data_IF_396873962989
#
_entry.id   IF_396873962989
#
_cell.length_a   1.000
_cell.length_b   1.000
_cell.length_c   1.000
_cell.angle_alpha   90.00
_cell.angle_beta   90.00
_cell.angle_gamma   90.00
#
_symmetry.space_group_name_H-M   'P 1'
#
loop_
_entity.id
_entity.type
_entity.pdbx_description
1 polymer ?
2 non-polymer ?
3 non-polymer ?
4 non-polymer ?
5 water ?
#
# COMPACT_ATOMS: atom_id res chain seq x y z
N UNK A 9 22.75 21.19 -13.24
CA UNK A 9 22.26 19.95 -12.56
C UNK A 9 21.42 18.95 -13.37
N UNK A 10 21.15 19.23 -14.63
CA UNK A 10 20.41 18.32 -15.49
C UNK A 10 21.44 17.54 -16.31
N UNK A 11 22.73 17.63 -16.00
CA UNK A 11 23.74 16.88 -16.69
C UNK A 11 24.21 15.60 -16.01
N UNK A 12 23.69 15.29 -14.82
CA UNK A 12 24.27 14.23 -14.00
C UNK A 12 24.29 12.89 -14.71
N UNK A 13 23.15 12.46 -15.24
CA UNK A 13 23.10 11.15 -15.86
C UNK A 13 23.85 11.12 -17.19
N UNK A 14 23.79 12.22 -17.96
CA UNK A 14 24.58 12.30 -19.20
C UNK A 14 26.06 12.08 -18.89
N UNK A 15 26.55 12.64 -17.78
CA UNK A 15 27.94 12.42 -17.37
C UNK A 15 28.18 10.99 -16.90
N UNK A 16 27.32 10.47 -16.03
CA UNK A 16 27.51 9.13 -15.51
C UNK A 16 27.42 8.06 -16.59
N UNK A 17 26.94 8.39 -17.80
CA UNK A 17 26.74 7.39 -18.82
C UNK A 17 25.47 6.56 -18.68
N UNK A 18 24.50 7.03 -17.90
CA UNK A 18 23.23 6.34 -17.69
C UNK A 18 22.20 6.89 -18.67
N UNK A 19 21.51 6.05 -19.43
CA UNK A 19 20.58 6.56 -20.44
C UNK A 19 19.28 7.03 -19.79
N UNK A 20 18.44 7.69 -20.58
CA UNK A 20 17.23 8.26 -20.04
C UNK A 20 16.70 9.43 -20.86
N UNK A 21 15.44 9.78 -20.63
CA UNK A 21 14.77 10.72 -21.52
C UNK A 21 15.22 12.14 -21.23
N UNK A 22 15.24 12.96 -22.26
CA UNK A 22 15.92 14.24 -22.15
C UNK A 22 15.06 15.21 -21.34
N UNK A 23 15.61 15.85 -20.31
CA UNK A 23 14.82 16.75 -19.45
C UNK A 23 14.65 18.13 -20.05
N UNK A 24 13.48 18.79 -19.67
CA UNK A 24 13.26 20.18 -20.00
C UNK A 24 13.77 21.06 -18.88
N UNK A 25 14.29 22.24 -19.20
CA UNK A 25 14.67 23.19 -18.14
C UNK A 25 13.57 23.35 -17.10
N UNK A 26 13.96 23.24 -15.82
CA UNK A 26 13.09 23.45 -14.65
C UNK A 26 12.13 22.30 -14.37
N UNK A 27 11.32 21.93 -15.37
CA UNK A 27 10.38 20.82 -15.16
C UNK A 27 11.06 19.47 -15.08
N UNK A 28 12.27 19.32 -15.62
CA UNK A 28 12.82 17.97 -15.70
C UNK A 28 12.00 17.17 -16.69
N UNK A 29 11.63 15.94 -16.32
CA UNK A 29 10.85 15.08 -17.19
C UNK A 29 9.36 15.03 -16.84
N UNK A 30 8.88 15.98 -16.03
CA UNK A 30 7.62 15.72 -15.36
C UNK A 30 6.46 15.79 -16.35
N UNK A 31 6.60 16.51 -17.46
CA UNK A 31 5.54 16.46 -18.48
C UNK A 31 5.23 15.00 -18.87
N UNK A 32 6.21 14.09 -18.74
CA UNK A 32 6.02 12.67 -19.08
C UNK A 32 5.01 11.95 -18.20
N UNK A 33 4.55 12.58 -17.12
CA UNK A 33 3.59 11.97 -16.22
C UNK A 33 2.15 12.14 -16.70
N UNK A 34 1.95 12.71 -17.90
CA UNK A 34 0.61 12.97 -18.42
C UNK A 34 -0.20 11.70 -18.58
N UNK A 35 0.47 10.57 -18.80
CA UNK A 35 -0.14 9.25 -18.91
C UNK A 35 -0.02 8.41 -17.65
N UNK A 36 0.63 8.93 -16.64
CA UNK A 36 0.80 8.34 -15.33
C UNK A 36 2.23 7.84 -15.11
N UNK A 37 2.64 7.83 -13.83
CA UNK A 37 3.87 7.18 -13.39
C UNK A 37 4.08 5.87 -14.10
N UNK A 38 3.09 4.97 -13.99
CA UNK A 38 3.36 3.58 -14.33
C UNK A 38 3.59 3.42 -15.84
N UNK A 39 2.80 4.08 -16.68
CA UNK A 39 3.06 4.02 -18.12
C UNK A 39 4.45 4.54 -18.46
N UNK A 40 4.82 5.70 -17.90
CA UNK A 40 6.16 6.27 -18.08
C UNK A 40 7.24 5.28 -17.66
N UNK A 41 7.07 4.66 -16.49
CA UNK A 41 8.03 3.68 -16.02
C UNK A 41 8.12 2.49 -16.96
N UNK A 42 6.98 1.91 -17.36
CA UNK A 42 6.99 0.84 -18.36
C UNK A 42 7.69 1.30 -19.63
N UNK A 43 7.34 2.49 -20.11
CA UNK A 43 7.99 2.97 -21.32
C UNK A 43 9.50 3.06 -21.14
N UNK A 44 9.97 3.67 -20.05
CA UNK A 44 11.40 3.76 -19.82
C UNK A 44 12.05 2.39 -19.73
N UNK A 45 11.46 1.50 -18.94
CA UNK A 45 12.01 0.16 -18.78
C UNK A 45 12.26 -0.53 -20.11
N UNK A 46 11.45 -0.19 -21.12
CA UNK A 46 11.54 -0.84 -22.41
C UNK A 46 12.46 -0.08 -23.38
N UNK A 47 12.41 1.26 -23.38
CA UNK A 47 13.34 2.06 -24.18
C UNK A 47 14.79 1.90 -23.71
N UNK A 48 15.03 1.68 -22.41
CA UNK A 48 16.34 1.92 -21.80
C UNK A 48 16.99 0.73 -21.12
N UNK A 49 16.24 -0.34 -20.81
CA UNK A 49 16.82 -1.49 -20.16
C UNK A 49 16.71 -1.57 -18.65
N UNK A 50 17.81 -1.97 -17.99
CA UNK A 50 17.81 -2.34 -16.58
C UNK A 50 18.05 -1.17 -15.64
N UNK A 51 18.42 0.00 -16.18
CA UNK A 51 18.82 1.18 -15.42
C UNK A 51 18.56 2.39 -16.29
N UNK A 52 17.96 3.43 -15.71
CA UNK A 52 17.80 4.72 -16.41
C UNK A 52 17.69 5.84 -15.40
N UNK A 53 17.76 7.07 -15.90
CA UNK A 53 17.63 8.22 -15.03
C UNK A 53 16.76 9.30 -15.61
N UNK A 54 16.09 10.05 -14.74
CA UNK A 54 15.18 11.09 -15.15
C UNK A 54 15.10 12.08 -14.00
N UNK A 55 14.38 13.17 -14.20
CA UNK A 55 14.46 14.31 -13.28
C UNK A 55 13.06 14.75 -12.90
N UNK A 56 12.76 14.72 -11.61
CA UNK A 56 11.53 15.35 -11.11
C UNK A 56 11.91 16.80 -10.85
N UNK A 57 11.54 17.70 -11.75
CA UNK A 57 12.02 19.06 -11.58
C UNK A 57 13.53 19.02 -11.72
N UNK A 58 14.25 19.48 -10.69
CA UNK A 58 15.71 19.39 -10.68
C UNK A 58 16.24 18.15 -9.95
N UNK A 59 15.37 17.31 -9.40
CA UNK A 59 15.78 16.18 -8.57
C UNK A 59 16.09 14.95 -9.43
N UNK A 60 17.32 14.51 -9.52
CA UNK A 60 17.63 13.27 -10.26
C UNK A 60 17.08 12.04 -9.58
N UNK A 61 16.52 11.12 -10.38
CA UNK A 61 15.90 9.89 -9.88
C UNK A 61 16.46 8.74 -10.70
N UNK A 62 17.18 7.81 -10.05
CA UNK A 62 17.76 6.66 -10.76
C UNK A 62 16.86 5.44 -10.59
N UNK A 63 16.29 4.95 -11.70
CA UNK A 63 15.52 3.72 -11.66
C UNK A 63 16.46 2.54 -11.80
N UNK A 64 16.27 1.53 -10.95
CA UNK A 64 17.02 0.27 -11.03
C UNK A 64 16.03 -0.88 -11.11
N UNK A 65 16.46 -1.97 -11.75
CA UNK A 65 15.62 -3.16 -11.89
C UNK A 65 16.38 -4.48 -11.72
N UNK A 66 17.70 -4.45 -11.57
CA UNK A 66 18.44 -5.68 -11.29
C UNK A 66 18.07 -6.22 -9.91
N UNK A 67 17.65 -7.50 -9.81
CA UNK A 67 17.31 -8.09 -8.49
C UNK A 67 18.40 -7.95 -7.45
N UNK A 68 19.68 -8.13 -7.85
CA UNK A 68 20.80 -8.00 -6.94
C UNK A 68 20.97 -6.57 -6.46
N UNK A 69 20.94 -5.61 -7.40
CA UNK A 69 21.06 -4.20 -7.02
C UNK A 69 19.90 -3.78 -6.13
N UNK A 70 18.71 -4.33 -6.36
CA UNK A 70 17.54 -4.00 -5.55
C UNK A 70 17.69 -4.54 -4.15
N UNK A 71 18.21 -5.76 -4.01
CA UNK A 71 18.43 -6.33 -2.70
C UNK A 71 19.49 -5.53 -1.94
N UNK A 72 20.55 -5.10 -2.65
CA UNK A 72 21.57 -4.24 -2.04
C UNK A 72 20.96 -2.95 -1.50
N UNK A 73 19.99 -2.39 -2.22
CA UNK A 73 19.47 -1.09 -1.87
C UNK A 73 18.45 -1.21 -0.74
N UNK A 74 17.48 -2.11 -0.91
CA UNK A 74 16.43 -2.27 0.09
C UNK A 74 16.95 -2.93 1.37
N UNK A 75 17.99 -3.77 1.27
CA UNK A 75 18.42 -4.63 2.38
C UNK A 75 19.89 -4.43 2.76
N UNK A 76 20.80 -4.84 1.86
CA UNK A 76 22.22 -4.95 2.20
C UNK A 76 22.81 -3.63 2.70
N UNK A 77 22.30 -2.51 2.21
CA UNK A 77 22.89 -1.20 2.51
C UNK A 77 21.84 -0.23 3.00
N UNK A 78 20.80 -0.73 3.67
CA UNK A 78 19.69 0.12 4.10
C UNK A 78 20.11 1.03 5.26
N UNK A 79 20.52 0.42 6.38
CA UNK A 79 20.94 1.20 7.54
C UNK A 79 22.03 2.21 7.21
N UNK A 80 22.95 1.87 6.30
CA UNK A 80 24.14 2.67 6.04
C UNK A 80 23.92 3.80 5.03
N UNK A 81 23.17 3.55 3.95
CA UNK A 81 23.13 4.48 2.83
C UNK A 81 21.71 4.83 2.41
N UNK A 82 20.82 3.85 2.35
CA UNK A 82 19.48 4.09 1.80
C UNK A 82 18.42 3.97 2.89
N UNK A 83 18.51 4.83 3.88
CA UNK A 83 17.69 4.67 5.06
C UNK A 83 16.33 5.31 4.92
N UNK A 84 16.23 6.39 4.14
CA UNK A 84 15.03 7.21 4.12
C UNK A 84 14.38 7.25 2.76
N UNK A 85 13.13 7.66 2.77
CA UNK A 85 12.38 7.90 1.55
C UNK A 85 12.57 9.34 1.13
N UNK A 86 12.06 9.64 -0.06
CA UNK A 86 12.17 10.98 -0.61
C UNK A 86 11.46 11.98 0.31
N UNK A 87 12.07 13.13 0.61
CA UNK A 87 11.36 14.15 1.39
C UNK A 87 10.01 14.46 0.78
N UNK A 88 9.06 14.83 1.63
CA UNK A 88 7.67 14.93 1.22
C UNK A 88 6.99 15.91 2.16
N UNK A 89 6.58 17.06 1.63
CA UNK A 89 6.03 18.08 2.49
C UNK A 89 5.17 19.08 1.76
N UNK A 90 4.56 20.01 2.51
CA UNK A 90 4.74 20.24 3.95
C UNK A 90 3.94 19.28 4.84
N UNK A 91 4.56 18.75 5.89
CA UNK A 91 3.90 17.76 6.72
C UNK A 91 3.50 18.30 8.10
N UNK A 92 4.23 19.27 8.66
CA UNK A 92 3.92 19.75 10.00
C UNK A 92 4.27 18.77 11.11
N UNK A 93 3.42 18.67 12.14
CA UNK A 93 3.71 17.75 13.24
C UNK A 93 3.83 16.31 12.76
N UNK A 94 3.32 16.00 11.56
CA UNK A 94 3.42 14.66 11.03
C UNK A 94 4.83 14.27 10.61
N UNK A 95 5.81 15.20 10.69
CA UNK A 95 7.19 14.80 10.40
C UNK A 95 7.63 13.65 11.29
N UNK A 96 7.04 13.54 12.47
CA UNK A 96 7.45 12.48 13.38
C UNK A 96 6.72 11.17 13.12
N UNK A 97 5.87 11.09 12.09
CA UNK A 97 5.22 9.84 11.77
C UNK A 97 6.27 8.84 11.30
N UNK A 98 6.04 7.56 11.60
CA UNK A 98 7.12 6.59 11.41
C UNK A 98 7.56 6.56 9.96
N UNK A 99 6.62 6.48 9.03
CA UNK A 99 7.00 6.27 7.63
C UNK A 99 7.63 7.51 7.01
N UNK A 100 7.51 8.67 7.66
CA UNK A 100 8.13 9.92 7.21
C UNK A 100 9.45 10.15 7.91
N UNK A 101 9.58 9.63 9.14
CA UNK A 101 10.76 9.88 9.95
C UNK A 101 12.02 9.32 9.28
N UNK A 102 13.15 9.84 9.70
CA UNK A 102 14.44 9.59 9.10
C UNK A 102 15.45 9.08 10.11
N UNK A 103 16.36 8.25 9.59
CA UNK A 103 17.62 7.91 10.25
C UNK A 103 17.35 7.43 11.67
N UNK A 104 17.99 8.00 12.68
CA UNK A 104 17.90 7.48 14.02
C UNK A 104 16.49 7.61 14.58
N UNK A 105 15.77 8.67 14.20
CA UNK A 105 14.44 8.81 14.77
C UNK A 105 13.51 7.71 14.26
N UNK A 106 13.57 7.40 12.95
CA UNK A 106 12.79 6.29 12.43
C UNK A 106 13.15 4.99 13.13
N UNK A 107 14.46 4.71 13.20
CA UNK A 107 14.96 3.54 13.93
C UNK A 107 14.27 3.38 15.28
N UNK A 108 14.19 4.45 16.07
CA UNK A 108 13.55 4.35 17.38
C UNK A 108 12.06 4.03 17.24
N UNK A 109 11.36 4.68 16.30
CA UNK A 109 9.93 4.41 16.13
C UNK A 109 9.69 2.98 15.64
N UNK A 110 10.46 2.56 14.64
CA UNK A 110 10.44 1.16 14.20
C UNK A 110 10.57 0.21 15.39
N UNK A 111 11.67 0.30 16.14
CA UNK A 111 11.83 -0.57 17.31
C UNK A 111 10.67 -0.42 18.28
N UNK A 112 10.15 0.80 18.46
CA UNK A 112 9.08 0.97 19.43
C UNK A 112 7.79 0.30 18.94
N UNK A 113 7.48 0.40 17.65
CA UNK A 113 6.19 -0.02 17.14
C UNK A 113 6.19 -1.42 16.54
N UNK A 114 7.34 -2.05 16.39
CA UNK A 114 7.37 -3.39 15.81
C UNK A 114 6.55 -4.43 16.58
N UNK A 115 6.56 -4.47 17.93
CA UNK A 115 5.81 -5.52 18.65
C UNK A 115 4.30 -5.46 18.46
N UNK A 116 3.81 -4.51 17.67
CA UNK A 116 2.38 -4.44 17.44
C UNK A 116 1.89 -5.55 16.51
N UNK A 117 2.73 -5.99 15.56
CA UNK A 117 2.26 -6.94 14.55
C UNK A 117 2.98 -8.28 14.61
N UNK A 118 3.03 -8.86 15.79
CA UNK A 118 3.56 -10.20 15.95
C UNK A 118 2.47 -11.22 15.67
N UNK A 119 2.90 -12.48 15.53
CA UNK A 119 1.93 -13.55 15.35
C UNK A 119 1.01 -13.68 16.56
N UNK A 120 1.50 -13.28 17.74
CA UNK A 120 0.74 -13.40 18.97
C UNK A 120 -0.18 -12.22 19.23
N UNK A 121 0.20 -11.03 18.74
CA UNK A 121 -0.67 -9.86 18.80
C UNK A 121 -1.75 -9.92 17.72
N UNK A 122 -1.38 -10.35 16.51
CA UNK A 122 -2.38 -10.64 15.48
C UNK A 122 -3.41 -11.63 15.98
N UNK A 123 -2.94 -12.74 16.55
CA UNK A 123 -3.82 -13.83 16.95
C UNK A 123 -4.84 -13.40 18.01
N UNK A 124 -4.52 -12.36 18.80
CA UNK A 124 -5.50 -11.79 19.72
C UNK A 124 -6.57 -10.97 19.00
N UNK A 125 -6.25 -10.44 17.81
CA UNK A 125 -7.16 -9.62 17.03
C UNK A 125 -8.18 -10.43 16.22
N UNK A 126 -7.94 -11.73 15.98
CA UNK A 126 -8.91 -12.54 15.23
C UNK A 126 -10.27 -12.59 15.94
N UNK A 127 -10.36 -12.88 17.24
CA UNK A 127 -11.69 -12.86 17.88
C UNK A 127 -12.39 -11.52 17.77
N UNK A 128 -11.66 -10.42 17.68
CA UNK A 128 -12.29 -9.10 17.65
C UNK A 128 -12.66 -8.69 16.23
N UNK A 129 -11.81 -9.00 15.25
CA UNK A 129 -12.20 -8.78 13.85
C UNK A 129 -13.46 -9.54 13.54
N UNK A 130 -13.67 -10.70 14.18
CA UNK A 130 -14.76 -11.60 13.85
C UNK A 130 -16.13 -10.97 13.97
N UNK A 131 -16.25 -9.77 14.55
CA UNK A 131 -17.55 -9.13 14.68
C UNK A 131 -17.90 -8.29 13.46
N UNK A 132 -16.96 -7.51 12.95
CA UNK A 132 -17.29 -6.57 11.90
C UNK A 132 -17.51 -7.26 10.56
N UNK A 133 -16.95 -8.46 10.36
CA UNK A 133 -17.30 -9.23 9.18
C UNK A 133 -18.79 -9.54 9.12
N UNK A 134 -19.39 -9.84 10.27
CA UNK A 134 -20.81 -10.12 10.32
C UNK A 134 -21.64 -8.86 10.06
N UNK A 135 -21.20 -7.71 10.57
CA UNK A 135 -21.76 -6.43 10.14
C UNK A 135 -21.63 -6.29 8.63
N UNK A 136 -20.42 -6.58 8.11
CA UNK A 136 -20.16 -6.49 6.67
C UNK A 136 -21.12 -7.37 5.88
N UNK A 137 -21.50 -8.52 6.41
CA UNK A 137 -22.44 -9.40 5.73
C UNK A 137 -23.83 -8.78 5.72
N UNK A 138 -24.36 -8.50 6.92
CA UNK A 138 -25.70 -7.93 7.04
C UNK A 138 -25.83 -6.62 6.28
N UNK A 139 -24.83 -5.74 6.37
CA UNK A 139 -24.86 -4.55 5.53
C UNK A 139 -24.99 -4.93 4.05
N UNK A 140 -24.46 -6.08 3.66
CA UNK A 140 -24.42 -6.51 2.27
C UNK A 140 -25.63 -7.33 1.91
N UNK A 141 -26.17 -8.06 2.88
CA UNK A 141 -27.43 -8.77 2.72
C UNK A 141 -28.58 -7.81 2.42
N UNK A 142 -28.54 -6.59 2.95
CA UNK A 142 -29.57 -5.59 2.65
C UNK A 142 -29.45 -5.11 1.21
N UNK A 143 -28.29 -4.58 0.84
CA UNK A 143 -28.03 -4.12 -0.51
C UNK A 143 -28.01 -5.26 -1.52
N UNK A 144 -28.28 -6.49 -1.09
CA UNK A 144 -28.41 -7.64 -1.96
C UNK A 144 -29.86 -8.09 -2.12
N UNK A 145 -30.59 -8.24 -1.00
CA UNK A 145 -32.02 -8.52 -1.03
C UNK A 145 -32.81 -7.46 -1.80
N UNK A 146 -32.18 -6.33 -2.10
CA UNK A 146 -32.68 -5.35 -3.05
C UNK A 146 -31.68 -5.32 -4.21
N UNK A 147 -32.08 -5.89 -5.36
CA UNK A 147 -31.20 -6.07 -6.51
C UNK A 147 -30.54 -4.81 -7.05
N UNK A 148 -29.91 -4.07 -6.14
CA UNK A 148 -29.28 -2.78 -6.39
C UNK A 148 -27.78 -2.94 -6.41
N UNK A 149 -27.07 -2.63 -7.51
CA UNK A 149 -25.60 -2.75 -7.51
C UNK A 149 -24.96 -2.07 -6.31
N UNK A 150 -23.82 -2.62 -5.87
CA UNK A 150 -23.14 -2.19 -4.66
C UNK A 150 -21.81 -1.54 -5.01
N UNK A 151 -21.49 -0.45 -4.32
CA UNK A 151 -20.18 0.17 -4.37
C UNK A 151 -19.30 -0.53 -3.34
N UNK A 152 -18.29 -1.24 -3.80
CA UNK A 152 -17.53 -2.06 -2.87
C UNK A 152 -16.71 -1.19 -1.93
N UNK A 153 -16.05 -0.17 -2.48
CA UNK A 153 -15.15 0.63 -1.65
C UNK A 153 -15.90 1.30 -0.52
N UNK A 154 -17.16 1.65 -0.74
CA UNK A 154 -17.97 2.19 0.34
C UNK A 154 -18.18 1.18 1.46
N UNK A 155 -18.62 -0.04 1.11
CA UNK A 155 -18.93 -1.00 2.17
C UNK A 155 -17.65 -1.66 2.68
N UNK A 156 -16.63 -1.82 1.84
CA UNK A 156 -15.34 -2.31 2.33
C UNK A 156 -14.70 -1.31 3.27
N UNK A 157 -14.60 -0.04 2.85
CA UNK A 157 -14.02 1.00 3.70
C UNK A 157 -14.75 1.14 5.01
N UNK A 158 -16.08 0.99 4.98
CA UNK A 158 -16.86 0.96 6.21
C UNK A 158 -16.31 -0.11 7.15
N UNK A 159 -16.14 -1.34 6.64
CA UNK A 159 -15.64 -2.42 7.48
C UNK A 159 -14.19 -2.18 7.89
N UNK A 160 -13.35 -1.72 6.94
CA UNK A 160 -11.95 -1.44 7.25
C UNK A 160 -11.83 -0.45 8.40
N UNK A 161 -12.53 0.68 8.30
CA UNK A 161 -12.53 1.68 9.36
C UNK A 161 -12.90 1.04 10.71
N UNK A 162 -13.84 0.10 10.68
CA UNK A 162 -14.27 -0.54 11.91
C UNK A 162 -13.13 -1.33 12.56
N UNK A 163 -12.47 -2.19 11.78
CA UNK A 163 -11.37 -3.00 12.28
C UNK A 163 -10.23 -2.11 12.78
N UNK A 164 -9.87 -1.07 12.03
CA UNK A 164 -8.72 -0.29 12.45
C UNK A 164 -8.97 0.36 13.81
N UNK A 165 -10.08 1.11 13.95
CA UNK A 165 -10.27 1.89 15.16
C UNK A 165 -10.29 1.01 16.39
N UNK A 166 -10.69 -0.26 16.22
CA UNK A 166 -10.77 -1.18 17.35
C UNK A 166 -9.49 -1.98 17.54
N UNK A 167 -8.77 -2.32 16.45
CA UNK A 167 -7.51 -3.06 16.59
C UNK A 167 -6.46 -2.26 17.35
N UNK A 168 -6.56 -0.95 17.31
CA UNK A 168 -5.51 -0.12 17.84
C UNK A 168 -5.93 0.73 19.03
N UNK A 169 -7.22 0.98 19.23
CA UNK A 169 -7.68 1.93 20.23
C UNK A 169 -8.74 1.33 21.13
N UNK A 170 -9.75 0.69 20.53
CA UNK A 170 -10.81 0.02 21.25
C UNK A 170 -12.20 0.57 20.97
N UNK A 171 -12.34 1.45 19.98
CA UNK A 171 -13.59 2.16 19.72
C UNK A 171 -14.41 1.41 18.67
N UNK A 172 -15.69 1.23 18.96
CA UNK A 172 -16.61 0.47 18.12
C UNK A 172 -17.69 1.42 17.61
N UNK A 173 -17.82 1.53 16.29
CA UNK A 173 -18.82 2.40 15.69
C UNK A 173 -19.27 1.87 14.34
N UNK A 174 -20.51 1.39 14.28
CA UNK A 174 -21.07 0.84 13.05
C UNK A 174 -20.63 1.83 11.98
N UNK A 175 -19.77 1.38 11.07
CA UNK A 175 -19.26 2.23 10.00
C UNK A 175 -20.23 2.25 8.83
N UNK A 176 -21.16 3.21 8.85
CA UNK A 176 -22.14 3.35 7.78
C UNK A 176 -22.47 4.79 7.43
N UNK A 177 -23.13 5.48 8.35
CA UNK A 177 -23.51 6.88 8.14
C UNK A 177 -24.46 7.39 9.22
N UNK A 180 -18.47 10.39 10.58
CA UNK A 180 -17.03 10.19 10.78
C UNK A 180 -16.37 9.68 9.50
N UNK A 181 -15.18 9.11 9.64
CA UNK A 181 -14.44 8.58 8.50
C UNK A 181 -13.77 9.66 7.66
N UNK A 182 -13.06 10.63 8.36
CA UNK A 182 -12.42 11.64 7.52
C UNK A 182 -11.01 11.32 7.08
N UNK A 183 -10.76 11.39 5.76
CA UNK A 183 -9.44 11.09 5.23
C UNK A 183 -8.72 12.37 4.79
N UNK A 197 -3.70 15.00 -8.61
CA UNK A 197 -2.55 15.62 -9.27
C UNK A 197 -2.83 17.09 -9.69
N UNK A 198 -3.00 18.02 -8.69
CA UNK A 198 -3.23 19.44 -9.03
C UNK A 198 -2.25 20.43 -8.41
N UNK A 199 -1.57 20.03 -7.33
CA UNK A 199 -0.85 20.95 -6.44
C UNK A 199 0.47 20.29 -6.09
N UNK A 200 0.41 19.03 -5.65
CA UNK A 200 1.61 18.23 -5.39
C UNK A 200 2.57 18.23 -6.57
N UNK A 201 2.03 18.43 -7.77
CA UNK A 201 2.81 18.77 -8.94
C UNK A 201 3.80 19.89 -8.62
N UNK A 202 3.29 21.03 -8.17
CA UNK A 202 4.15 22.18 -7.90
C UNK A 202 5.22 21.85 -6.86
N UNK A 203 4.96 20.90 -5.95
CA UNK A 203 5.98 20.50 -4.99
C UNK A 203 7.28 20.15 -5.69
N UNK A 204 7.20 19.49 -6.85
CA UNK A 204 8.41 18.92 -7.41
C UNK A 204 9.12 19.82 -8.40
N UNK A 205 8.40 20.75 -9.01
CA UNK A 205 9.11 21.86 -9.62
C UNK A 205 9.54 22.85 -8.55
N UNK A 206 8.85 22.89 -7.41
CA UNK A 206 9.17 23.88 -6.40
C UNK A 206 9.47 23.31 -5.03
N UNK A 207 10.24 22.21 -4.90
CA UNK A 207 10.45 21.65 -3.55
C UNK A 207 11.17 22.62 -2.64
N UNK A 208 11.82 23.61 -3.24
CA UNK A 208 12.38 24.72 -2.50
C UNK A 208 11.30 25.56 -1.83
N UNK A 209 10.04 25.18 -2.07
CA UNK A 209 8.91 25.89 -1.46
C UNK A 209 8.35 25.18 -0.25
N UNK A 210 8.60 23.88 -0.12
CA UNK A 210 8.29 23.14 1.08
C UNK A 210 8.70 23.89 2.35
N UNK A 211 9.95 24.35 2.52
CA UNK A 211 10.31 25.02 3.79
C UNK A 211 9.62 26.35 3.97
N UNK A 212 9.16 26.94 2.86
CA UNK A 212 8.27 28.10 2.92
C UNK A 212 6.93 27.69 3.53
N UNK A 213 6.42 26.54 3.09
CA UNK A 213 5.11 26.12 3.57
C UNK A 213 5.16 25.65 5.02
N UNK A 214 6.28 25.04 5.45
CA UNK A 214 6.39 24.59 6.83
C UNK A 214 6.28 25.76 7.79
N UNK A 215 6.97 26.86 7.48
CA UNK A 215 6.84 28.04 8.32
C UNK A 215 5.47 28.70 8.20
N UNK A 216 4.60 28.22 7.32
CA UNK A 216 3.23 28.75 7.28
C UNK A 216 2.21 27.85 7.96
N UNK A 217 2.65 26.75 8.57
CA UNK A 217 1.77 25.73 9.11
C UNK A 217 0.91 25.10 8.00
N UNK A 218 1.18 25.47 6.74
CA UNK A 218 0.43 24.91 5.63
C UNK A 218 0.72 23.42 5.50
N UNK A 219 -0.33 22.62 5.29
CA UNK A 219 -0.21 21.18 5.44
C UNK A 219 -0.95 20.44 4.32
N UNK A 220 -0.33 19.38 3.81
CA UNK A 220 -0.98 18.55 2.78
C UNK A 220 -2.08 17.68 3.37
N UNK A 221 -2.14 17.58 4.71
CA UNK A 221 -3.30 17.11 5.46
C UNK A 221 -4.00 18.35 5.93
N UNK A 222 -5.14 18.72 5.32
CA UNK A 222 -5.82 19.97 5.72
C UNK A 222 -5.84 20.10 7.23
N UNK A 223 -5.45 21.26 7.76
CA UNK A 223 -5.27 21.41 9.20
C UNK A 223 -6.51 21.02 9.99
N UNK A 224 -7.65 20.80 9.34
CA UNK A 224 -8.90 20.50 10.03
C UNK A 224 -9.15 19.01 10.18
N UNK A 225 -8.63 18.17 9.27
CA UNK A 225 -8.72 16.72 9.46
C UNK A 225 -7.85 16.29 10.64
N UNK A 226 -6.62 16.81 10.71
CA UNK A 226 -5.73 16.44 11.80
C UNK A 226 -6.15 17.10 13.11
N UNK A 227 -6.62 18.35 13.08
CA UNK A 227 -7.15 18.98 14.29
C UNK A 227 -8.32 18.19 14.86
N UNK A 228 -9.06 17.49 14.01
CA UNK A 228 -10.10 16.58 14.48
C UNK A 228 -9.51 15.54 15.42
N UNK A 229 -8.24 15.17 15.21
CA UNK A 229 -7.59 14.17 16.04
C UNK A 229 -6.45 14.71 16.87
N UNK A 230 -5.95 15.93 16.59
CA UNK A 230 -4.97 16.58 17.44
C UNK A 230 -5.53 16.67 18.86
N UNK A 231 -6.84 16.40 18.97
CA UNK A 231 -7.52 16.17 20.22
C UNK A 231 -8.21 14.81 20.32
N UNK A 232 -8.73 14.25 19.21
CA UNK A 232 -9.49 13.01 19.28
C UNK A 232 -8.69 11.82 19.79
N UNK A 233 -7.36 11.90 19.74
CA UNK A 233 -6.52 10.86 20.34
C UNK A 233 -6.27 11.13 21.81
N UNK A 234 -5.92 12.39 22.14
CA UNK A 234 -5.99 12.83 23.52
C UNK A 234 -7.37 12.54 24.11
N UNK A 235 -8.39 12.51 23.26
CA UNK A 235 -9.77 12.16 23.62
C UNK A 235 -10.01 10.65 23.64
N UNK A 236 -8.95 9.81 23.70
CA UNK A 236 -9.10 8.36 23.78
C UNK A 236 -8.00 7.74 24.65
N UNK A 237 -8.05 8.03 25.94
CA UNK A 237 -9.08 8.91 26.49
C UNK A 237 -8.51 9.86 27.54
N UNK A 238 -8.04 9.32 28.67
CA UNK A 238 -8.05 7.89 28.94
C UNK A 238 -8.02 7.60 30.44
N UNK A 239 -8.82 6.63 30.87
CA UNK A 239 -8.89 6.26 32.29
C UNK A 239 -10.00 5.26 32.54
N UNK A 250 -3.42 -2.97 22.99
CA UNK A 250 -3.66 -2.29 21.72
C UNK A 250 -2.47 -1.44 21.29
N UNK A 251 -2.45 -1.07 20.00
CA UNK A 251 -1.46 -0.12 19.50
C UNK A 251 -1.42 1.13 20.37
N UNK A 252 -2.58 1.64 20.77
CA UNK A 252 -2.64 2.76 21.70
C UNK A 252 -2.05 2.37 23.04
N UNK A 253 -2.41 1.19 23.55
CA UNK A 253 -1.81 0.67 24.77
C UNK A 253 -0.29 0.61 24.67
N UNK A 254 0.23 -0.15 23.69
CA UNK A 254 1.66 -0.43 23.61
C UNK A 254 2.50 0.85 23.46
N UNK A 255 1.88 1.98 23.15
CA UNK A 255 2.55 3.28 23.05
C UNK A 255 2.68 3.97 24.40
N UNK A 256 1.61 3.96 25.19
CA UNK A 256 1.65 4.64 26.49
C UNK A 256 2.68 3.96 27.40
N UNK A 257 2.84 2.64 27.28
CA UNK A 257 3.77 1.90 28.13
C UNK A 257 5.19 2.45 27.99
N UNK A 258 5.51 3.02 26.84
CA UNK A 258 6.78 3.66 26.60
C UNK A 258 6.65 5.18 26.58
N UNK A 259 5.48 5.72 26.89
CA UNK A 259 5.31 7.15 27.14
C UNK A 259 5.53 7.50 28.61
N UNK A 260 4.87 6.78 29.52
CA UNK A 260 4.91 7.05 30.96
C UNK A 260 4.84 8.55 31.27
N UNK A 268 16.38 7.28 24.40
CA UNK A 268 15.04 7.74 24.77
C UNK A 268 14.32 8.37 23.57
N UNK A 269 13.02 8.12 23.43
CA UNK A 269 12.26 7.28 24.35
C UNK A 269 10.79 7.20 23.93
N UNK A 270 10.13 8.35 23.87
CA UNK A 270 8.72 8.40 23.48
C UNK A 270 8.13 9.77 23.75
N UNK A 271 6.95 10.03 23.19
CA UNK A 271 6.28 11.30 23.37
C UNK A 271 4.77 11.08 23.25
N UNK A 272 4.03 12.17 23.03
CA UNK A 272 2.58 12.08 22.90
C UNK A 272 1.98 12.71 21.64
N UNK A 273 2.37 13.92 21.26
CA UNK A 273 2.01 14.33 19.90
C UNK A 273 2.65 13.40 18.88
N UNK A 274 3.81 12.83 19.21
CA UNK A 274 4.37 11.74 18.42
C UNK A 274 3.50 10.49 18.52
N UNK A 275 2.69 10.35 19.56
CA UNK A 275 1.79 9.21 19.59
C UNK A 275 0.61 9.41 18.65
N UNK A 276 0.05 10.64 18.60
CA UNK A 276 -1.06 10.96 17.71
C UNK A 276 -0.66 10.75 16.25
N UNK A 277 0.60 11.06 15.90
CA UNK A 277 1.04 10.96 14.52
C UNK A 277 1.11 9.50 14.05
N UNK A 278 1.69 8.61 14.86
CA UNK A 278 1.68 7.19 14.53
C UNK A 278 0.25 6.69 14.38
N UNK A 279 -0.64 7.16 15.26
CA UNK A 279 -2.03 6.72 15.18
C UNK A 279 -2.63 7.10 13.83
N UNK A 280 -2.44 8.35 13.40
CA UNK A 280 -2.97 8.79 12.11
C UNK A 280 -2.45 7.90 10.98
N UNK A 281 -1.15 7.57 10.98
CA UNK A 281 -0.61 6.68 9.95
C UNK A 281 -1.39 5.36 9.94
N UNK A 282 -1.47 4.72 11.10
CA UNK A 282 -2.11 3.42 11.18
C UNK A 282 -3.58 3.50 10.76
N UNK A 283 -4.25 4.62 11.08
CA UNK A 283 -5.67 4.71 10.78
C UNK A 283 -5.88 4.87 9.28
N UNK A 284 -5.00 5.61 8.62
CA UNK A 284 -5.07 5.70 7.17
C UNK A 284 -4.86 4.33 6.57
N UNK A 285 -3.66 3.77 6.79
CA UNK A 285 -3.27 2.46 6.27
C UNK A 285 -4.38 1.44 6.36
N UNK A 286 -4.88 1.19 7.58
CA UNK A 286 -5.90 0.17 7.77
C UNK A 286 -7.23 0.45 7.08
N UNK A 287 -7.56 1.73 6.89
CA UNK A 287 -8.78 2.07 6.15
C UNK A 287 -8.55 2.04 4.64
N UNK A 288 -7.71 2.93 4.13
CA UNK A 288 -7.70 3.15 2.69
C UNK A 288 -7.08 1.98 1.95
N UNK A 289 -5.98 1.43 2.46
CA UNK A 289 -5.31 0.39 1.69
C UNK A 289 -6.09 -0.91 1.74
N UNK A 290 -6.54 -1.29 2.95
CA UNK A 290 -7.30 -2.54 3.11
C UNK A 290 -8.58 -2.52 2.27
N UNK A 291 -9.28 -1.40 2.25
CA UNK A 291 -10.51 -1.30 1.47
C UNK A 291 -10.24 -1.25 -0.02
N UNK A 292 -9.16 -0.58 -0.41
CA UNK A 292 -8.85 -0.41 -1.82
C UNK A 292 -8.44 -1.73 -2.45
N UNK A 293 -7.73 -2.56 -1.70
CA UNK A 293 -7.30 -3.83 -2.24
C UNK A 293 -8.47 -4.80 -2.27
N UNK A 294 -9.28 -4.81 -1.21
CA UNK A 294 -10.45 -5.69 -1.20
C UNK A 294 -11.31 -5.46 -2.43
N UNK A 295 -11.45 -4.18 -2.83
CA UNK A 295 -12.25 -3.85 -4.01
C UNK A 295 -11.60 -4.36 -5.28
N UNK A 296 -10.28 -4.27 -5.38
CA UNK A 296 -9.59 -4.82 -6.54
C UNK A 296 -9.79 -6.33 -6.65
N UNK A 297 -9.74 -7.05 -5.51
CA UNK A 297 -9.87 -8.51 -5.50
C UNK A 297 -11.26 -8.92 -5.94
N UNK A 298 -12.29 -8.19 -5.50
CA UNK A 298 -13.65 -8.56 -5.86
C UNK A 298 -13.91 -8.31 -7.34
N UNK A 299 -13.33 -7.25 -7.91
CA UNK A 299 -13.40 -7.03 -9.35
C UNK A 299 -12.82 -8.22 -10.12
N UNK A 300 -11.64 -8.68 -9.71
CA UNK A 300 -11.00 -9.79 -10.43
C UNK A 300 -11.78 -11.08 -10.23
N UNK A 301 -12.24 -11.34 -9.00
CA UNK A 301 -13.13 -12.47 -8.75
C UNK A 301 -14.39 -12.41 -9.60
N UNK A 302 -14.88 -11.21 -9.93
CA UNK A 302 -16.12 -11.09 -10.71
C UNK A 302 -15.88 -11.29 -12.20
N UNK A 303 -14.76 -10.77 -12.71
CA UNK A 303 -14.41 -10.95 -14.12
C UNK A 303 -13.83 -12.33 -14.42
N UNK A 304 -13.57 -13.16 -13.39
CA UNK A 304 -13.05 -14.51 -13.55
C UNK A 304 -13.84 -15.47 -12.66
N UNK A 305 -15.07 -15.82 -13.07
CA UNK A 305 -15.97 -16.63 -12.21
C UNK A 305 -15.42 -17.98 -11.75
N UNK A 306 -14.59 -18.68 -12.56
CA UNK A 306 -14.04 -19.97 -12.14
C UNK A 306 -13.08 -19.81 -10.96
N UNK A 307 -12.42 -18.65 -10.87
CA UNK A 307 -11.56 -18.41 -9.73
C UNK A 307 -12.39 -18.16 -8.48
N UNK A 308 -13.53 -17.49 -8.63
CA UNK A 308 -14.40 -17.26 -7.48
C UNK A 308 -14.98 -18.57 -6.96
N UNK A 309 -15.40 -19.46 -7.85
CA UNK A 309 -15.89 -20.75 -7.39
C UNK A 309 -14.78 -21.53 -6.70
N UNK A 310 -13.63 -21.65 -7.37
CA UNK A 310 -12.53 -22.41 -6.79
C UNK A 310 -12.25 -21.92 -5.37
N UNK A 311 -12.34 -20.61 -5.16
CA UNK A 311 -12.11 -20.04 -3.83
C UNK A 311 -13.25 -20.40 -2.87
N UNK A 312 -14.51 -20.30 -3.33
CA UNK A 312 -15.61 -20.64 -2.43
C UNK A 312 -15.56 -22.11 -2.04
N UNK A 313 -15.04 -22.96 -2.94
CA UNK A 313 -14.87 -24.39 -2.67
C UNK A 313 -13.83 -24.62 -1.58
N UNK A 314 -12.71 -23.89 -1.62
CA UNK A 314 -11.67 -24.11 -0.61
C UNK A 314 -12.15 -23.68 0.78
N UNK A 315 -12.84 -22.53 0.86
CA UNK A 315 -13.32 -22.00 2.13
C UNK A 315 -14.31 -22.95 2.80
N UNK A 316 -15.21 -23.53 2.01
CA UNK A 316 -16.18 -24.47 2.58
C UNK A 316 -15.52 -25.78 3.01
N UNK A 317 -14.37 -26.13 2.45
CA UNK A 317 -13.72 -27.38 2.85
C UNK A 317 -12.92 -27.21 4.15
N UNK A 318 -12.21 -26.09 4.29
CA UNK A 318 -11.53 -25.79 5.56
C UNK A 318 -12.54 -25.41 6.63
N UNK A 319 -13.62 -24.74 6.24
CA UNK A 319 -14.58 -24.15 7.18
C UNK A 319 -15.97 -24.67 6.86
N UNK A 320 -16.27 -25.91 7.23
CA UNK A 320 -17.58 -26.48 6.88
C UNK A 320 -18.70 -25.89 7.74
N UNK A 321 -19.89 -25.79 7.13
CA UNK A 321 -21.08 -25.20 7.75
C UNK A 321 -20.96 -23.70 7.94
N UNK A 322 -20.21 -23.02 7.06
CA UNK A 322 -19.81 -21.63 7.28
C UNK A 322 -19.19 -21.46 8.66
N UNK A 323 -18.34 -22.41 9.04
CA UNK A 323 -17.63 -22.32 10.31
C UNK A 323 -16.88 -20.98 10.41
N UNK A 324 -16.78 -20.40 11.60
CA UNK A 324 -16.08 -19.12 11.75
C UNK A 324 -14.61 -19.28 11.45
N UNK A 325 -14.02 -18.40 10.64
CA UNK A 325 -12.58 -18.49 10.38
C UNK A 325 -11.78 -18.19 11.63
N UNK A 326 -10.77 -19.02 11.88
CA UNK A 326 -9.80 -18.74 12.92
C UNK A 326 -8.46 -18.36 12.28
N UNK A 327 -7.59 -17.80 13.13
CA UNK A 327 -6.26 -17.38 12.73
C UNK A 327 -5.56 -18.47 11.93
N UNK A 328 -5.72 -19.71 12.39
CA UNK A 328 -4.99 -20.81 11.76
C UNK A 328 -5.67 -21.29 10.49
N UNK A 329 -7.01 -21.30 10.46
CA UNK A 329 -7.70 -21.70 9.24
C UNK A 329 -7.44 -20.70 8.11
N UNK A 330 -7.19 -19.44 8.45
CA UNK A 330 -6.82 -18.46 7.42
C UNK A 330 -5.49 -18.86 6.75
N UNK A 331 -4.47 -19.11 7.57
CA UNK A 331 -3.16 -19.46 7.01
C UNK A 331 -3.18 -20.80 6.30
N UNK A 332 -4.17 -21.64 6.60
CA UNK A 332 -4.29 -22.93 5.94
C UNK A 332 -4.71 -22.80 4.48
N UNK A 333 -5.36 -21.70 4.12
CA UNK A 333 -6.04 -21.58 2.82
C UNK A 333 -5.06 -21.08 1.76
N UNK A 334 -4.66 -21.97 0.85
CA UNK A 334 -3.60 -21.65 -0.09
C UNK A 334 -4.07 -20.86 -1.30
N UNK A 335 -5.20 -21.26 -1.90
CA UNK A 335 -5.74 -20.54 -3.05
C UNK A 335 -6.21 -19.15 -2.67
N UNK A 336 -6.69 -18.96 -1.44
CA UNK A 336 -6.98 -17.60 -0.99
C UNK A 336 -5.69 -16.78 -1.05
N UNK A 337 -4.59 -17.36 -0.57
CA UNK A 337 -3.32 -16.64 -0.61
C UNK A 337 -2.89 -16.36 -2.04
N UNK A 338 -3.10 -17.32 -2.95
CA UNK A 338 -2.74 -17.14 -4.35
C UNK A 338 -3.56 -16.02 -4.97
N UNK A 339 -4.86 -16.00 -4.69
CA UNK A 339 -5.71 -14.93 -5.21
C UNK A 339 -5.23 -13.60 -4.69
N UNK A 340 -4.97 -13.51 -3.39
CA UNK A 340 -4.58 -12.21 -2.86
C UNK A 340 -3.28 -11.75 -3.50
N UNK A 341 -2.30 -12.66 -3.58
CA UNK A 341 -1.00 -12.30 -4.12
C UNK A 341 -1.14 -11.82 -5.54
N UNK A 342 -1.98 -12.52 -6.31
CA UNK A 342 -2.06 -12.24 -7.72
C UNK A 342 -2.71 -10.89 -7.98
N UNK A 343 -3.69 -10.48 -7.14
CA UNK A 343 -4.21 -9.13 -7.25
C UNK A 343 -3.14 -8.10 -6.94
N UNK A 344 -2.35 -8.31 -5.89
CA UNK A 344 -1.31 -7.32 -5.60
C UNK A 344 -0.20 -7.31 -6.64
N UNK A 345 -0.07 -8.37 -7.46
CA UNK A 345 0.87 -8.27 -8.58
C UNK A 345 0.34 -7.32 -9.63
N UNK A 346 -0.97 -7.38 -9.90
CA UNK A 346 -1.58 -6.51 -10.90
C UNK A 346 -1.81 -5.09 -10.37
N UNK A 347 -2.18 -4.94 -9.11
CA UNK A 347 -2.50 -3.63 -8.52
C UNK A 347 -1.63 -3.39 -7.30
N UNK A 348 -0.32 -3.17 -7.49
CA UNK A 348 0.57 -2.92 -6.33
C UNK A 348 0.43 -1.49 -5.85
N UNK A 349 -0.28 -1.30 -4.74
CA UNK A 349 -0.75 0.04 -4.39
C UNK A 349 0.37 1.05 -4.10
N UNK A 350 1.60 0.60 -3.85
CA UNK A 350 2.73 1.54 -3.76
C UNK A 350 3.24 2.07 -5.12
N UNK A 351 3.16 1.26 -6.19
CA UNK A 351 3.60 1.59 -7.56
C UNK A 351 5.11 1.74 -7.74
N UNK A 352 5.77 2.55 -6.91
CA UNK A 352 7.22 2.66 -6.85
C UNK A 352 7.73 2.58 -5.42
N UNK A 353 8.89 1.96 -5.21
CA UNK A 353 9.62 2.07 -3.95
C UNK A 353 10.84 2.95 -4.19
N UNK A 354 11.16 3.79 -3.20
CA UNK A 354 12.17 4.84 -3.31
C UNK A 354 12.98 4.95 -2.04
N UNK A 355 14.29 5.26 -2.18
CA UNK A 355 15.24 5.51 -1.09
C UNK A 355 16.24 6.60 -1.46
N UNK A 356 16.46 7.55 -0.55
CA UNK A 356 17.44 8.62 -0.81
C UNK A 356 18.85 8.09 -0.57
N UNK A 357 19.72 8.31 -1.54
CA UNK A 357 21.12 7.91 -1.41
C UNK A 357 21.81 8.95 -0.54
N UNK A 358 22.25 8.55 0.66
CA UNK A 358 22.72 9.52 1.62
C UNK A 358 24.23 9.73 1.59
N UNK A 359 24.97 9.04 0.71
CA UNK A 359 26.41 9.23 0.55
C UNK A 359 26.85 8.48 -0.69
N UNK A 360 28.02 8.85 -1.23
CA UNK A 360 28.53 8.17 -2.42
C UNK A 360 28.62 6.66 -2.16
N UNK A 361 28.26 5.87 -3.17
CA UNK A 361 28.33 4.41 -3.09
C UNK A 361 28.53 3.83 -4.49
N UNK A 362 29.04 2.60 -4.52
CA UNK A 362 29.26 1.85 -5.75
C UNK A 362 28.64 0.48 -5.50
N UNK A 363 27.37 0.33 -5.88
CA UNK A 363 26.60 -0.89 -5.63
C UNK A 363 26.53 -1.73 -6.89
N UNK A 364 26.88 -3.01 -6.77
CA UNK A 364 26.88 -3.93 -7.91
C UNK A 364 27.56 -3.30 -9.13
N UNK A 365 28.74 -2.73 -8.91
CA UNK A 365 29.55 -2.24 -10.00
C UNK A 365 29.12 -0.92 -10.62
N UNK A 366 28.27 -0.15 -9.95
CA UNK A 366 27.76 1.11 -10.48
C UNK A 366 27.84 2.21 -9.44
N UNK A 367 28.42 3.36 -9.82
CA UNK A 367 28.56 4.50 -8.92
C UNK A 367 27.29 5.32 -8.83
N UNK A 368 26.84 5.62 -7.60
CA UNK A 368 25.63 6.39 -7.32
C UNK A 368 26.00 7.57 -6.44
N UNK A 369 25.82 8.81 -6.90
CA UNK A 369 26.29 9.96 -6.13
C UNK A 369 25.28 10.42 -5.09
N UNK A 370 25.79 11.15 -4.12
CA UNK A 370 24.98 11.55 -2.98
C UNK A 370 23.81 12.38 -3.46
N UNK A 371 22.65 12.13 -2.86
CA UNK A 371 21.45 12.89 -3.15
C UNK A 371 20.52 12.30 -4.20
N UNK A 372 21.00 11.37 -5.04
CA UNK A 372 20.12 10.77 -6.03
C UNK A 372 19.00 10.03 -5.31
N UNK A 373 17.80 10.07 -5.88
CA UNK A 373 16.73 9.19 -5.41
C UNK A 373 16.81 7.92 -6.23
N UNK A 374 16.88 6.79 -5.54
CA UNK A 374 16.93 5.48 -6.16
C UNK A 374 15.52 4.88 -6.10
N UNK A 375 15.03 4.38 -7.23
CA UNK A 375 13.63 4.07 -7.37
C UNK A 375 13.49 2.65 -7.91
N UNK A 376 12.58 1.88 -7.33
CA UNK A 376 12.23 0.57 -7.89
C UNK A 376 10.87 0.72 -8.53
N UNK A 377 10.75 0.59 -9.84
CA UNK A 377 9.42 0.68 -10.47
C UNK A 377 8.64 -0.64 -10.34
N UNK A 378 8.01 -0.81 -9.17
CA UNK A 378 7.35 -2.07 -8.84
C UNK A 378 6.23 -2.40 -9.82
N UNK A 379 5.36 -1.43 -10.10
CA UNK A 379 4.30 -1.70 -11.06
C UNK A 379 4.89 -2.25 -12.34
N UNK A 380 5.99 -1.66 -12.81
CA UNK A 380 6.58 -2.13 -14.07
C UNK A 380 7.16 -3.53 -13.94
N UNK A 381 7.91 -3.77 -12.86
CA UNK A 381 8.47 -5.09 -12.66
C UNK A 381 7.39 -6.16 -12.54
N UNK A 382 6.24 -5.81 -11.93
CA UNK A 382 5.11 -6.75 -11.83
C UNK A 382 4.52 -7.08 -13.21
N UNK A 383 4.65 -6.18 -14.20
CA UNK A 383 4.06 -6.40 -15.52
C UNK A 383 5.09 -6.64 -16.62
N UNK A 384 6.38 -6.80 -16.23
CA UNK A 384 7.49 -7.06 -17.13
C UNK A 384 7.33 -8.43 -17.80
N UNK A 385 7.20 -8.49 -19.12
CA UNK A 385 7.17 -9.80 -19.82
C UNK A 385 8.42 -10.65 -19.61
N UNK A 386 9.57 -10.05 -19.28
CA UNK A 386 10.78 -10.85 -19.06
C UNK A 386 10.82 -11.58 -17.70
N UNK A 387 9.70 -11.62 -16.95
CA UNK A 387 9.53 -12.45 -15.75
C UNK A 387 8.21 -13.16 -15.68
N UNK A 388 7.14 -12.61 -16.24
CA UNK A 388 5.80 -13.13 -16.07
C UNK A 388 5.25 -13.47 -17.45
N UNK A 389 4.86 -14.73 -17.66
CA UNK A 389 4.11 -15.06 -18.86
C UNK A 389 2.75 -14.35 -18.77
N UNK A 390 2.27 -13.87 -19.91
CA UNK A 390 0.99 -13.16 -20.06
C UNK A 390 0.72 -12.16 -18.92
N UNK A 391 1.62 -11.21 -18.70
CA UNK A 391 1.62 -10.48 -17.41
C UNK A 391 0.37 -9.66 -17.14
N UNK A 392 -0.46 -9.36 -18.15
CA UNK A 392 -1.69 -8.60 -17.94
C UNK A 392 -2.86 -9.48 -17.52
N UNK A 393 -2.72 -10.79 -17.55
CA UNK A 393 -3.82 -11.67 -17.18
C UNK A 393 -3.80 -11.98 -15.68
N UNK A 394 -4.99 -12.03 -15.09
CA UNK A 394 -5.13 -12.44 -13.70
C UNK A 394 -5.09 -13.95 -13.65
N UNK A 395 -3.96 -14.50 -13.22
CA UNK A 395 -3.72 -15.96 -13.24
C UNK A 395 -3.12 -16.38 -11.90
N UNK A 396 -3.96 -16.71 -10.92
CA UNK A 396 -3.45 -17.02 -9.58
C UNK A 396 -2.58 -18.29 -9.52
N UNK A 397 -2.61 -19.15 -10.53
CA UNK A 397 -1.69 -20.28 -10.56
C UNK A 397 -0.21 -19.88 -10.62
N UNK A 398 0.13 -18.63 -10.94
CA UNK A 398 1.53 -18.24 -10.88
C UNK A 398 2.10 -18.41 -9.48
N UNK A 399 1.24 -18.39 -8.45
CA UNK A 399 1.67 -18.44 -7.06
C UNK A 399 1.33 -19.78 -6.40
N UNK A 400 0.99 -20.81 -7.18
CA UNK A 400 0.87 -22.15 -6.60
C UNK A 400 2.23 -22.60 -6.08
N UNK A 401 2.21 -23.47 -5.08
CA UNK A 401 3.49 -24.02 -4.59
C UNK A 401 4.22 -24.78 -5.68
N UNK A 402 3.50 -25.27 -6.71
CA UNK A 402 4.15 -25.81 -7.89
C UNK A 402 4.97 -24.75 -8.64
N UNK A 403 4.49 -23.50 -8.67
CA UNK A 403 5.12 -22.47 -9.48
C UNK A 403 5.80 -21.35 -8.70
N UNK A 404 5.36 -21.07 -7.46
CA UNK A 404 5.80 -19.91 -6.67
C UNK A 404 7.32 -19.79 -6.51
N UNK A 405 8.10 -20.80 -6.87
CA UNK A 405 9.55 -20.74 -6.76
C UNK A 405 10.22 -20.06 -7.95
N UNK A 406 9.50 -19.89 -9.07
CA UNK A 406 9.98 -19.13 -10.23
C UNK A 406 9.76 -17.62 -10.08
N UNK A 407 9.63 -17.13 -8.84
CA UNK A 407 9.22 -15.75 -8.60
C UNK A 407 10.27 -15.08 -7.73
N UNK A 408 10.98 -14.12 -8.32
CA UNK A 408 12.07 -13.43 -7.64
C UNK A 408 11.49 -12.46 -6.62
N UNK A 409 11.74 -12.65 -5.32
CA UNK A 409 11.15 -11.76 -4.30
C UNK A 409 11.67 -10.35 -4.36
N UNK A 410 12.68 -10.07 -5.19
CA UNK A 410 13.15 -8.72 -5.43
C UNK A 410 12.62 -8.16 -6.73
N UNK A 411 11.80 -8.93 -7.44
CA UNK A 411 10.99 -8.42 -8.53
C UNK A 411 9.56 -8.18 -8.08
N UNK A 412 9.03 -9.08 -7.25
CA UNK A 412 7.64 -9.04 -6.77
C UNK A 412 7.65 -8.61 -5.31
N UNK A 413 7.41 -7.33 -5.08
CA UNK A 413 7.63 -6.71 -3.78
C UNK A 413 6.43 -5.87 -3.37
N UNK A 414 5.25 -6.46 -3.27
CA UNK A 414 4.05 -5.66 -2.95
C UNK A 414 4.10 -5.05 -1.55
N UNK A 415 4.95 -5.53 -0.64
CA UNK A 415 5.06 -4.95 0.70
C UNK A 415 6.42 -4.33 0.96
N UNK A 416 7.24 -4.15 -0.09
CA UNK A 416 8.60 -3.64 0.09
C UNK A 416 9.56 -4.76 0.45
N UNK A 417 10.70 -4.38 1.02
CA UNK A 417 11.66 -5.37 1.48
C UNK A 417 12.69 -4.68 2.38
N UNK A 418 13.36 -5.47 3.20
CA UNK A 418 14.43 -4.97 4.03
C UNK A 418 13.90 -4.28 5.27
N UNK A 419 14.79 -3.69 6.08
CA UNK A 419 14.36 -3.17 7.39
C UNK A 419 13.20 -2.21 7.30
N UNK A 420 13.00 -1.63 6.13
CA UNK A 420 11.98 -0.61 5.96
C UNK A 420 10.81 -1.05 5.08
N UNK A 421 10.42 -2.32 5.19
CA UNK A 421 9.24 -2.76 4.45
C UNK A 421 7.96 -2.47 5.23
N UNK A 422 6.84 -2.92 4.69
CA UNK A 422 5.55 -2.59 5.28
C UNK A 422 5.44 -3.17 6.68
N UNK A 423 5.25 -2.31 7.67
CA UNK A 423 5.20 -2.85 9.02
C UNK A 423 3.88 -3.56 9.29
N UNK A 424 2.86 -3.31 8.48
CA UNK A 424 1.56 -3.89 8.72
C UNK A 424 1.20 -5.06 7.82
N UNK A 425 2.22 -5.67 7.19
CA UNK A 425 1.96 -6.68 6.18
C UNK A 425 1.10 -7.82 6.70
N UNK A 426 1.53 -8.45 7.80
CA UNK A 426 0.81 -9.61 8.31
C UNK A 426 -0.57 -9.21 8.83
N UNK A 427 -0.67 -8.06 9.49
CA UNK A 427 -1.99 -7.58 9.89
C UNK A 427 -2.86 -7.31 8.67
N UNK A 428 -2.27 -6.81 7.58
CA UNK A 428 -3.07 -6.48 6.40
C UNK A 428 -3.57 -7.73 5.67
N UNK A 429 -2.66 -8.65 5.32
CA UNK A 429 -3.06 -9.94 4.75
C UNK A 429 -4.14 -10.62 5.59
N UNK A 430 -3.95 -10.66 6.90
CA UNK A 430 -4.91 -11.31 7.77
C UNK A 430 -6.24 -10.58 7.77
N UNK A 431 -6.19 -9.25 7.86
CA UNK A 431 -7.41 -8.46 7.90
C UNK A 431 -8.26 -8.72 6.66
N UNK A 432 -7.65 -8.58 5.48
CA UNK A 432 -8.35 -8.85 4.22
C UNK A 432 -8.92 -10.26 4.19
N UNK A 433 -8.06 -11.26 4.38
CA UNK A 433 -8.49 -12.64 4.21
C UNK A 433 -9.69 -12.98 5.09
N UNK A 434 -9.74 -12.45 6.33
CA UNK A 434 -10.92 -12.68 7.16
C UNK A 434 -12.15 -11.98 6.59
N UNK A 435 -11.94 -10.83 5.95
CA UNK A 435 -13.06 -10.21 5.24
C UNK A 435 -13.51 -11.10 4.09
N UNK A 436 -12.56 -11.59 3.28
CA UNK A 436 -12.91 -12.40 2.11
C UNK A 436 -13.63 -13.68 2.52
N UNK A 437 -13.04 -14.46 3.44
CA UNK A 437 -13.65 -15.71 3.92
C UNK A 437 -15.10 -15.47 4.31
N UNK A 438 -15.33 -14.59 5.28
CA UNK A 438 -16.69 -14.29 5.73
C UNK A 438 -17.58 -13.88 4.56
N UNK A 439 -17.07 -13.04 3.65
CA UNK A 439 -17.89 -12.52 2.56
C UNK A 439 -18.25 -13.63 1.58
N UNK A 440 -17.27 -14.44 1.19
CA UNK A 440 -17.53 -15.45 0.18
C UNK A 440 -18.27 -16.66 0.74
N UNK A 441 -18.28 -16.84 2.07
CA UNK A 441 -19.15 -17.85 2.66
C UNK A 441 -20.64 -17.55 2.48
N UNK A 442 -20.99 -16.37 1.94
CA UNK A 442 -22.38 -15.94 1.90
C UNK A 442 -22.85 -15.41 0.55
N UNK A 443 -21.97 -14.78 -0.21
CA UNK A 443 -22.39 -14.09 -1.42
C UNK A 443 -21.50 -14.46 -2.59
N UNK A 444 -22.06 -14.31 -3.80
CA UNK A 444 -21.27 -14.33 -5.03
C UNK A 444 -21.36 -12.96 -5.70
N UNK A 445 -20.44 -12.73 -6.64
CA UNK A 445 -20.22 -11.42 -7.23
C UNK A 445 -20.17 -11.54 -8.74
N UNK A 446 -21.02 -10.77 -9.43
CA UNK A 446 -21.13 -10.78 -10.88
C UNK A 446 -20.88 -9.38 -11.42
N UNK A 447 -20.57 -9.25 -12.71
CA UNK A 447 -20.50 -7.92 -13.30
C UNK A 447 -21.89 -7.33 -13.45
N UNK A 448 -21.93 -6.00 -13.50
CA UNK A 448 -23.15 -5.26 -13.78
C UNK A 448 -22.98 -4.45 -15.05
N UNK A 449 -24.11 -3.98 -15.59
CA UNK A 449 -24.10 -3.20 -16.81
C UNK A 449 -23.12 -2.04 -16.71
N UNK A 450 -22.99 -1.48 -15.51
CA UNK A 450 -22.13 -0.34 -15.28
C UNK A 450 -20.73 -0.70 -14.78
N UNK A 451 -20.41 -1.99 -14.65
CA UNK A 451 -19.06 -2.37 -14.22
C UNK A 451 -18.08 -2.02 -15.33
N UNK A 452 -17.09 -1.18 -15.01
CA UNK A 452 -16.08 -0.77 -15.98
C UNK A 452 -15.19 -1.96 -16.31
N UNK A 453 -15.35 -2.49 -17.53
CA UNK A 453 -14.60 -3.66 -17.97
C UNK A 453 -14.05 -3.36 -19.36
N UNK A 454 -12.71 -3.31 -19.55
CA UNK A 454 -11.70 -3.53 -18.50
C UNK A 454 -11.52 -2.33 -17.62
N UNK A 455 -11.10 -2.56 -16.38
CA UNK A 455 -10.92 -1.49 -15.43
C UNK A 455 -9.70 -0.65 -15.82
N UNK A 456 -9.92 0.65 -15.99
CA UNK A 456 -8.84 1.61 -16.22
C UNK A 456 -8.24 2.05 -14.90
N UNK A 457 -6.91 2.10 -14.84
CA UNK A 457 -6.27 2.69 -13.69
C UNK A 457 -6.36 4.22 -13.75
N UNK A 458 -6.41 4.83 -12.57
CA UNK A 458 -6.39 6.28 -12.50
C UNK A 458 -5.03 6.78 -12.97
N UNK A 459 -5.05 7.67 -13.98
CA UNK A 459 -3.84 8.34 -14.42
C UNK A 459 -3.33 9.32 -13.38
N UNK A 460 -4.03 9.46 -12.28
CA UNK A 460 -3.57 10.30 -11.19
C UNK A 460 -2.34 9.73 -10.55
N UNK A 461 -2.17 9.96 -9.26
CA UNK A 461 -0.93 9.58 -8.61
C UNK A 461 -1.03 8.33 -7.76
N UNK A 462 -2.24 7.97 -7.36
CA UNK A 462 -2.46 6.86 -6.45
C UNK A 462 -3.14 5.72 -7.19
N UNK A 463 -2.75 4.50 -6.87
CA UNK A 463 -3.22 3.34 -7.62
C UNK A 463 -4.69 3.10 -7.32
N UNK A 464 -5.54 3.83 -8.05
CA UNK A 464 -6.98 3.70 -7.91
C UNK A 464 -7.60 3.49 -9.28
N UNK A 465 -8.83 3.00 -9.34
CA UNK A 465 -9.50 2.91 -10.64
C UNK A 465 -10.16 4.23 -10.96
N UNK A 466 -10.11 4.61 -12.23
CA UNK A 466 -10.87 5.77 -12.72
C UNK A 466 -12.30 5.76 -12.20
N UNK A 467 -13.12 4.75 -12.64
CA UNK A 467 -14.48 4.65 -12.14
C UNK A 467 -14.49 3.72 -10.93
N UNK A 468 -15.38 3.94 -9.96
CA UNK A 468 -15.43 3.08 -8.77
C UNK A 468 -15.97 1.70 -9.12
N UNK A 469 -15.67 0.73 -8.25
CA UNK A 469 -15.95 -0.67 -8.52
C UNK A 469 -17.38 -0.98 -8.09
N UNK A 470 -18.27 -1.23 -9.06
CA UNK A 470 -19.63 -1.62 -8.75
C UNK A 470 -19.90 -2.99 -9.38
N UNK A 471 -20.62 -3.84 -8.64
CA UNK A 471 -20.87 -5.20 -9.07
C UNK A 471 -22.21 -5.67 -8.52
N UNK A 472 -22.79 -6.65 -9.18
CA UNK A 472 -23.99 -7.28 -8.67
C UNK A 472 -23.62 -8.31 -7.62
N UNK A 473 -24.37 -8.34 -6.52
CA UNK A 473 -24.14 -9.24 -5.39
C UNK A 473 -25.35 -10.16 -5.27
N UNK A 474 -25.11 -11.47 -5.08
CA UNK A 474 -26.18 -12.45 -5.02
C UNK A 474 -25.95 -13.38 -3.83
N UNK A 475 -27.04 -13.77 -3.16
CA UNK A 475 -26.96 -14.46 -1.86
C UNK A 475 -26.99 -15.97 -2.06
N UNK A 476 -25.94 -16.64 -1.60
CA UNK A 476 -25.86 -18.08 -1.64
C UNK A 476 -26.91 -18.71 -0.71
X LIG B 1 5.06 0.90 4.26
X LIG B 1 2.39 -1.88 1.33
X LIG B 1 -1.16 -2.02 4.60
X LIG B 1 1.73 0.26 7.74
X LIG B 1 4.63 0.18 3.17
X LIG B 1 5.37 0.00 1.93
X LIG B 1 4.63 -0.77 1.15
X LIG B 1 3.40 -1.09 1.85
X LIG B 1 4.96 -1.26 -0.29
X LIG B 1 6.76 0.58 1.60
X LIG B 1 7.77 -0.53 1.89
X LIG B 1 9.14 -0.22 1.32
X LIG B 1 9.97 -1.19 1.28
X LIG B 1 9.40 0.95 0.91
X LIG B 1 1.17 -2.14 1.93
X LIG B 1 0.05 -2.87 1.36
X LIG B 1 -0.95 -2.90 2.27
X LIG B 1 -0.47 -2.21 3.43
X LIG B 1 0.08 -3.49 -0.06
X LIG B 1 -2.36 -3.56 2.25
X LIG B 1 -2.71 -4.56 1.43
X LIG B 1 -0.68 -1.46 5.75
X LIG B 1 -1.38 -1.40 7.01
X LIG B 1 -0.60 -0.80 7.90
X LIG B 1 0.65 -0.43 7.22
X LIG B 1 -2.79 -1.99 7.30
X LIG B 1 -1.06 -0.57 9.36
X LIG B 1 -0.20 -0.14 10.28
X LIG B 1 2.86 0.68 7.05
X LIG B 1 3.93 1.49 7.60
X LIG B 1 4.84 1.67 6.64
X LIG B 1 4.39 0.96 5.45
X LIG B 1 3.99 2.06 9.03
X LIG B 1 6.16 2.44 6.76
X LIG B 1 7.26 1.45 7.18
X LIG B 1 8.50 2.26 7.60
X LIG B 1 9.25 1.88 8.56
X LIG B 1 8.70 3.36 7.00
X LIG B 1 3.44 -0.50 3.09
X LIG B 1 0.82 -1.75 3.19
X LIG B 1 0.55 -0.83 5.90
X LIG B 1 3.19 0.39 5.76
X LIG B 1 1.95 -0.67 4.49
X LIG C 1 -0.18 6.36 -12.32
X LIG C 1 -0.84 6.75 -11.14
X LIG C 1 -1.07 5.43 -13.13
X LIG C 1 -1.06 4.15 -12.52
X LIG C 1 -0.58 5.38 -14.57
X LIG C 1 0.84 5.15 -14.67
X LIG D 1 1.46 10.49 -2.82
X LIG D 1 2.64 9.63 -3.31
X LIG D 1 2.08 8.27 -3.89
X LIG D 1 3.38 10.35 -4.45
X LIG D 1 3.25 8.84 -1.00
X LIG D 1 2.87 8.83 1.45
X LIG D 1 3.81 9.35 2.58
X LIG D 1 4.22 6.47 3.97
X LIG D 1 4.86 6.22 2.55
X LIG D 1 4.61 4.99 1.72
X LIG D 1 3.75 3.96 2.07
X LIG D 1 3.58 2.87 1.19
X LIG D 1 4.27 2.79 -0.02
X LIG D 1 5.14 3.81 -0.38
X LIG D 1 5.30 4.89 0.49
X LIG D 1 2.98 5.69 4.64
X LIG D 1 0.49 5.48 5.49
X LIG D 1 -0.44 4.39 4.96
X LIG D 1 0.10 3.35 4.11
X LIG D 1 -0.09 3.39 2.74
X LIG D 1 0.39 2.41 1.87
X LIG D 1 1.08 1.35 2.49
X LIG D 1 0.81 2.28 4.61
X LIG D 1 1.29 9.14 1.68
X LIG D 1 0.67 9.44 3.09
X LIG D 1 -0.32 8.62 3.66
X LIG D 1 -0.90 8.90 4.92
X LIG D 1 -0.49 10.02 5.64
X LIG D 1 0.49 10.84 5.10
X LIG D 1 1.05 10.55 3.84
X LIG D 1 3.35 9.48 0.22
X LIG D 1 1.63 6.11 4.73
X LIG D 1 1.28 1.33 3.81
X LIG D 1 3.60 9.41 -2.21
X LIG D 1 2.83 7.67 -0.97
X LIG D 1 3.21 4.61 5.28
X LIG D 1 3.81 8.32 4.14
#
# INVERSE_FOLDING_TARGET
>A
MAYLYGTHSHGLFKKLGIPGPTPLPFLGNILSYHKGFCMFDMECHKKYGKVWGFYDGQQPVLAITDPDMIKTVLVKECYSVFTNRRPFGPVGFMKSAISIAEDEEWKRLRSLLSPTFTSGKLKEMVPIIAQYGDVLVRNLRREAETGKPVTLKDVFGAYSMDVITSTSFGVNIDSLNNPQDPFVENTKKLLRFDFLDPFFLSITVFPFLIPILEVLNICVFPREVTNFLRKSVKRMKESRLEDTQKHRVDFLQLMIDSQNSKETESHKALSDLELVAQSIIFIFAGYETTSSVLSFIMYELATHPDVQQKLQEEIDAVLPNKAPPTYDTVLQMEYLDMVVNETLRLFPIAMRLERVCKKDVEINGMFIPKGVVVMIPSYALHRDPKYWTEPEKFLPERFSKKNKDNIDPYIYTPFGSGPRNCIGMRFALMNMKLALIRVLQNFSFKPCKETQIPLKLSLGGLLQPEKPVVLKVESRDGTVSGAHHHH
>B hetero
1 HEM CHA CHB CHC CHD C1A C2A C3A C4A CMA CAA CBA CGA O1A O2A C1B C2B C3B C4B CMB CAB CBB C1C C2C C3C C4C CMC CAC CBC C1D C2D C3D C4D CMD CAD CBD CGD O1D O2D NA NB NC ND FE
>C hetero
1 GOL C1 O1 C2 O2 C3 O3
>D hetero
1 G0V C01 C02 C03 C04 C06 C09 C10 C12 C13 C14 C15 C16 C17 C18 C19 C20 C23 C24 C25 C26 C27 C28 C30 C31 C32 C33 C34 C35 C36 C37 N08 N22 N29 O05 O07 O21 S11
#
